data_IF_560663903469
#
_entry.id   IF_560663903469
#
_cell.length_a   1.000
_cell.length_b   1.000
_cell.length_c   1.000
_cell.angle_alpha   90.00
_cell.angle_beta   90.00
_cell.angle_gamma   90.00
#
_symmetry.space_group_name_H-M   'P 1'
#
loop_
_entity.id
_entity.type
_entity.pdbx_description
1 polymer ?
#
# COMPACT_ATOMS: atom_id res chain seq x y z
N UNK A 1 30.05 -16.36 -14.29
CA UNK A 1 29.01 -15.87 -13.32
C UNK A 1 29.17 -14.75 -12.35
N UNK A 2 28.68 -13.61 -12.58
CA UNK A 2 28.35 -12.06 -11.90
C UNK A 2 26.59 -11.69 -12.26
N UNK A 3 26.00 -12.25 -11.73
CA UNK A 3 25.04 -12.13 -11.59
C UNK A 3 24.39 -10.34 -11.72
N UNK A 4 24.11 -9.55 -12.48
CA UNK A 4 23.93 -8.34 -12.47
C UNK A 4 22.27 -8.41 -12.28
N UNK A 5 21.76 -8.01 -10.94
CA UNK A 5 20.17 -7.48 -10.86
C UNK A 5 19.85 -6.60 -11.91
N UNK A 6 19.04 -6.79 -12.77
CA UNK A 6 18.10 -5.62 -13.61
C UNK A 6 17.50 -4.80 -12.58
N UNK A 7 18.13 -3.44 -12.08
CA UNK A 7 17.67 -2.64 -11.12
C UNK A 7 16.76 -1.60 -12.49
N UNK A 8 15.95 -2.15 -13.20
CA UNK A 8 14.77 -1.34 -13.74
C UNK A 8 14.10 -2.69 -14.61
N UNK A 9 12.93 -3.12 -13.81
CA UNK A 9 11.66 -3.21 -14.63
C UNK A 9 10.58 -2.19 -14.43
N UNK A 10 10.74 -1.12 -14.96
CA UNK A 10 9.17 -0.15 -15.24
C UNK A 10 8.46 -1.38 -16.18
N UNK A 11 7.66 -1.92 -14.95
CA UNK A 11 6.38 -3.05 -15.63
C UNK A 11 5.12 -2.08 -15.69
N UNK A 12 5.04 -2.12 -16.90
CA UNK A 12 3.78 -1.31 -17.62
C UNK A 12 2.55 -2.04 -16.93
N UNK A 13 1.50 -1.69 -16.56
CA UNK A 13 0.59 -2.19 -15.87
C UNK A 13 0.03 -3.48 -15.75
N UNK A 14 0.64 -4.18 -16.60
CA UNK A 14 -0.71 -5.60 -17.02
C UNK A 14 -0.46 -6.21 -15.42
N UNK A 15 -2.01 -6.35 -15.20
CA UNK A 15 -2.58 -7.46 -14.00
C UNK A 15 -1.89 -8.91 -13.63
N UNK A 16 -1.61 -9.37 -15.13
CA UNK A 16 -1.36 -10.77 -15.10
C UNK A 16 -0.05 -10.65 -14.81
N UNK A 17 1.02 -10.03 -14.67
CA UNK A 17 2.69 -9.63 -14.69
C UNK A 17 2.52 -9.44 -13.29
N UNK A 18 2.14 -8.15 -12.53
CA UNK A 18 1.61 -7.93 -11.29
C UNK A 18 1.53 -9.38 -10.29
N UNK A 19 0.64 -9.98 -10.95
CA UNK A 19 0.27 -11.56 -10.34
C UNK A 19 1.20 -11.93 -10.16
N UNK A 20 2.02 -12.42 -11.12
CA UNK A 20 2.90 -13.21 -11.15
C UNK A 20 3.80 -13.09 -10.43
N UNK A 21 4.51 -11.83 -10.48
CA UNK A 21 5.47 -11.63 -9.38
C UNK A 21 5.18 -11.61 -8.16
N UNK A 22 3.57 -11.56 -7.80
CA UNK A 22 3.20 -11.56 -6.50
C UNK A 22 3.50 -13.16 -6.09
N UNK A 23 3.72 -13.69 -6.52
CA UNK A 23 3.75 -15.08 -6.53
C UNK A 23 5.36 -15.71 -6.30
N UNK A 24 5.97 -15.20 -6.99
CA UNK A 24 7.25 -15.03 -6.99
C UNK A 24 8.22 -14.40 -5.99
N UNK A 25 7.71 -13.06 -5.32
CA UNK A 25 8.32 -12.33 -4.57
C UNK A 25 7.59 -11.10 -4.53
N UNK A 26 6.56 -11.25 -3.52
CA UNK A 26 5.57 -10.65 -2.89
C UNK A 26 6.52 -9.65 -2.01
N UNK A 27 7.45 -10.32 -1.52
CA UNK A 27 8.01 -9.11 -0.42
C UNK A 27 8.89 -7.44 -1.11
N UNK A 28 8.98 -8.07 -2.79
CA UNK A 28 9.35 -6.84 -3.18
C UNK A 28 8.46 -6.47 -3.97
N UNK A 29 7.55 -6.65 -4.09
CA UNK A 29 6.14 -5.72 -4.96
C UNK A 29 5.53 -4.94 -3.79
N UNK A 30 5.71 -5.39 -2.31
CA UNK A 30 5.26 -4.64 -1.65
C UNK A 30 6.16 -3.50 -0.92
N UNK A 31 7.33 -3.85 -0.98
CA UNK A 31 8.23 -2.69 -1.06
C UNK A 31 7.95 -1.23 -1.60
N UNK A 32 8.33 -1.64 -3.14
CA UNK A 32 8.03 -1.01 -4.50
C UNK A 32 6.30 -0.25 -4.49
N UNK A 33 5.71 -1.10 -3.98
CA UNK A 33 4.16 -0.59 -3.66
C UNK A 33 4.34 0.63 -2.64
N UNK A 34 4.95 0.13 -1.40
CA UNK A 34 5.28 1.03 -0.36
C UNK A 34 5.45 2.28 -0.86
N UNK A 35 7.27 2.16 -1.34
CA UNK A 35 7.31 3.29 -1.91
C UNK A 35 6.85 4.51 -2.94
N UNK A 36 6.32 3.88 -3.56
CA UNK A 36 5.87 4.37 -4.72
C UNK A 36 4.44 5.25 -4.14
N UNK A 37 3.70 4.93 -3.20
CA UNK A 37 2.64 5.11 -2.52
C UNK A 37 3.20 6.02 -0.87
N UNK A 38 4.38 6.30 -0.96
CA UNK A 38 5.15 7.10 0.24
C UNK A 38 5.30 8.54 -0.75
N UNK A 39 5.76 8.36 -1.97
CA UNK A 39 6.08 9.40 -3.41
C UNK A 39 4.74 10.03 -3.18
N UNK A 40 3.58 9.33 -3.65
CA UNK A 40 2.86 10.27 -4.00
C UNK A 40 1.83 10.79 -3.13
N UNK A 41 1.78 10.88 -1.84
CA UNK A 41 1.26 11.12 -0.33
C UNK A 41 2.22 12.34 -0.36
N UNK A 42 3.59 12.05 -0.57
CA UNK A 42 4.21 13.21 -0.19
C UNK A 42 4.50 14.25 -1.37
N UNK A 43 3.55 14.51 -2.81
CA UNK A 43 3.45 15.02 -3.95
C UNK A 43 1.89 15.33 -3.58
N UNK A 44 0.98 14.95 -3.09
CA UNK A 44 -0.45 15.18 -3.02
C UNK A 44 -1.24 16.05 -2.01
N UNK A 45 0.10 15.97 -0.70
CA UNK A 45 -0.70 16.61 0.39
C UNK A 45 0.36 17.17 1.13
N UNK A 46 2.35 16.92 0.58
CA UNK A 46 3.16 17.79 0.85
C UNK A 46 2.92 18.14 2.61
N UNK A 47 2.64 17.27 3.26
CA UNK A 47 2.81 17.46 4.87
C UNK A 47 3.28 16.18 5.39
N UNK A 48 4.51 15.96 5.78
CA UNK A 48 5.40 15.43 6.53
C UNK A 48 4.77 13.85 7.34
N UNK A 49 3.67 14.90 8.54
CA UNK A 49 2.85 14.31 9.58
C UNK A 49 1.89 13.38 8.69
N UNK A 50 1.18 13.80 7.46
CA UNK A 50 0.14 13.06 7.34
C UNK A 50 0.96 11.78 6.78
N UNK A 51 2.08 12.00 5.81
CA UNK A 51 2.73 10.96 4.80
C UNK A 51 3.14 9.91 6.61
N UNK A 52 3.43 10.10 7.42
CA UNK A 52 3.77 9.72 8.74
C UNK A 52 2.62 8.55 8.79
N UNK A 53 1.36 9.26 9.24
CA UNK A 53 0.21 8.69 9.14
C UNK A 53 -0.09 7.50 8.02
N UNK A 54 -0.20 7.98 7.07
CA UNK A 54 -0.57 7.65 5.87
C UNK A 54 0.37 6.14 5.95
N UNK A 55 1.64 6.22 5.92
CA UNK A 55 2.62 4.87 5.85
C UNK A 55 2.51 4.16 7.63
N UNK A 56 1.77 4.46 8.55
CA UNK A 56 1.45 3.98 9.62
C UNK A 56 0.45 2.78 8.99
N UNK A 57 -0.81 3.66 8.21
CA UNK A 57 -1.60 3.08 8.39
C UNK A 57 -1.75 1.62 7.00
N UNK A 58 -0.68 1.84 6.05
CA UNK A 58 -0.26 1.41 5.09
C UNK A 58 0.19 -0.25 5.84
N UNK A 59 1.45 0.05 6.57
CA UNK A 59 2.44 -0.72 7.09
C UNK A 59 2.25 -1.62 8.14
N UNK A 60 0.99 -1.78 9.15
CA UNK A 60 0.71 -1.70 10.07
C UNK A 60 -0.66 -2.53 9.93
N UNK A 61 -0.87 -4.06 10.54
CA UNK A 61 -1.89 -5.01 10.98
C UNK A 61 -2.78 -4.21 11.56
N UNK A 62 -3.80 -3.80 11.43
CA UNK A 62 -4.64 -3.87 12.73
C UNK A 62 -6.42 -4.22 12.29
N UNK A 63 -7.07 -4.30 12.97
CA UNK A 63 -8.47 -4.73 12.75
C UNK A 63 -9.37 -3.09 11.44
N UNK A 64 -10.58 -4.13 11.18
CA UNK A 64 -10.86 -2.56 9.85
C UNK A 64 -11.26 -1.74 10.93
N UNK A 65 -11.94 -1.60 12.33
CA UNK A 65 -12.39 -0.41 12.50
C UNK A 65 -11.68 0.30 13.54
N UNK A 66 -9.90 -0.55 13.83
CA UNK A 66 -8.75 0.36 13.92
C UNK A 66 -8.65 0.94 12.68
N UNK A 67 -8.52 0.88 12.20
CA UNK A 67 -7.95 1.19 10.27
C UNK A 67 -8.88 2.50 10.01
N UNK A 68 -9.86 2.47 10.37
CA UNK A 68 -10.82 3.56 9.59
C UNK A 68 -11.45 4.63 10.61
N UNK A 69 -11.33 4.12 12.07
CA UNK A 69 -10.90 5.32 13.30
C UNK A 69 -9.04 5.85 13.34
N UNK A 70 -8.51 5.28 12.97
CA UNK A 70 -7.07 5.92 12.66
C UNK A 70 -7.12 6.53 11.52
N UNK A 71 -7.79 6.60 10.33
CA UNK A 71 -7.59 6.95 9.16
C UNK A 71 -8.23 8.59 9.49
N UNK A 72 -9.77 8.32 9.86
CA UNK A 72 -10.35 9.39 10.52
C UNK A 72 -9.91 10.59 10.73
N UNK A 73 -9.25 9.57 12.01
CA UNK A 73 -8.29 10.66 12.62
C UNK A 73 -7.63 11.97 11.87
N UNK A 74 -6.39 10.99 11.15
CA UNK A 74 -5.40 11.71 10.40
C UNK A 74 -6.59 12.78 9.23
N UNK A 75 -7.49 12.50 8.82
CA UNK A 75 -7.80 13.42 7.88
C UNK A 75 -8.66 14.39 8.65
N UNK A 76 -8.82 14.11 9.96
CA UNK A 76 -9.40 15.43 10.82
C UNK A 76 -8.72 16.64 10.84
N UNK A 77 -7.26 15.83 11.58
CA UNK A 77 -6.36 16.66 12.40
C UNK A 77 -5.32 17.34 11.23
N UNK A 78 -5.45 16.65 10.00
CA UNK A 78 -4.54 17.59 8.43
C UNK A 78 -5.65 18.24 7.85
N UNK A 79 -7.19 18.25 8.12
CA UNK A 79 -7.79 19.07 7.26
C UNK A 79 -8.26 18.66 6.13
N UNK A 80 -8.33 17.16 5.95
CA UNK A 80 -7.94 16.57 4.60
C UNK A 80 -9.17 16.08 3.92
N UNK A 81 -10.61 16.74 4.55
CA UNK A 81 -11.82 16.00 4.73
C UNK A 81 -12.19 16.23 3.19
N UNK A 82 -12.09 17.53 2.18
CA UNK A 82 -12.16 17.54 1.06
C UNK A 82 -11.21 17.46 -0.01
N UNK A 83 -10.09 16.61 0.36
CA UNK A 83 -9.11 16.23 -0.15
C UNK A 83 -9.39 15.19 -1.64
N UNK A 84 -9.39 15.44 -2.56
CA UNK A 84 -10.06 13.93 -3.71
C UNK A 84 -9.11 12.70 -3.80
N UNK A 85 -8.27 13.15 -3.95
CA UNK A 85 -6.74 11.88 -3.76
C UNK A 85 -6.77 11.20 -2.41
N UNK A 86 -7.12 11.59 -1.50
CA UNK A 86 -7.02 11.04 0.06
C UNK A 86 -8.42 10.28 0.06
N UNK A 87 -9.84 10.79 -0.56
CA UNK A 87 -10.67 9.90 -0.48
C UNK A 87 -10.70 9.06 -1.62
N UNK A 88 -10.00 9.38 -2.72
CA UNK A 88 -9.99 8.09 -3.48
C UNK A 88 -8.78 6.90 -2.97
N UNK A 89 -8.07 7.31 -2.05
CA UNK A 89 -6.90 6.22 -1.73
C UNK A 89 -7.80 5.80 -0.24
N UNK A 90 -8.95 6.10 0.27
CA UNK A 90 -9.75 5.55 1.18
C UNK A 90 -10.08 4.37 0.40
N UNK A 91 -11.59 5.02 -0.61
CA UNK A 91 -11.48 4.12 -1.67
C UNK A 91 -10.82 2.32 -2.09
N UNK A 92 -9.69 2.75 -1.90
CA UNK A 92 -8.68 1.85 -2.49
C UNK A 92 -7.42 0.77 -1.38
N UNK A 93 -8.41 1.46 -0.07
CA UNK A 93 -7.51 0.88 0.82
C UNK A 93 -7.36 -0.66 0.68
N UNK A 94 -8.03 -1.57 0.59
CA UNK A 94 -7.88 -2.78 0.10
C UNK A 94 -6.88 -3.20 -0.51
N UNK A 95 -6.48 -2.54 -1.34
CA UNK A 95 -5.37 -2.39 -2.80
C UNK A 95 -3.86 -2.49 -1.99
N UNK A 96 -3.65 -1.47 -0.61
CA UNK A 96 -2.43 -1.45 0.12
C UNK A 96 -2.39 -1.45 1.41
N UNK A 97 -3.35 -0.79 1.94
CA UNK A 97 -3.14 -1.51 3.48
C UNK A 97 -3.30 -3.01 3.94
N UNK A 98 -2.15 -3.09 4.99
CA UNK A 98 -1.78 -4.68 5.33
C UNK A 98 -2.67 -5.53 5.63
N UNK A 99 -4.03 -4.56 6.82
CA UNK A 99 -4.89 -4.96 7.41
C UNK A 99 -5.72 -5.27 6.72
N UNK A 100 -5.92 -5.21 5.17
CA UNK A 100 -6.92 -5.82 3.76
C UNK A 100 -6.16 -6.99 3.31
N UNK A 101 -4.40 -6.64 2.95
CA UNK A 101 -4.20 -7.37 2.39
C UNK A 101 -3.66 -8.64 3.11
N UNK A 102 -3.75 -8.67 4.09
CA UNK A 102 -3.29 -10.20 5.46
C UNK A 102 -4.99 -10.92 5.19
N UNK A 103 -6.00 -10.16 5.38
CA UNK A 103 -7.01 -10.93 5.62
C UNK A 103 -7.72 -12.01 3.99
N UNK A 104 -6.97 -11.39 2.91
CA UNK A 104 -7.29 -12.30 1.60
C UNK A 104 -6.10 -13.67 1.91
N UNK A 105 -5.19 -13.49 2.50
CA UNK A 105 -4.00 -14.78 2.48
C UNK A 105 -4.50 -15.80 3.29
N UNK A 106 -5.52 -16.56 3.33
CA UNK A 106 -6.12 -17.56 4.03
C UNK A 106 -7.36 -18.26 3.04
N UNK A 107 -6.86 -19.08 2.24
CA UNK A 107 -7.68 -19.53 1.54
C UNK A 107 -6.68 -20.75 0.16
N UNK A 108 -5.49 -20.78 0.66
CA UNK A 108 -5.05 -21.91 -0.35
C UNK A 108 -3.59 -22.17 -1.09
N UNK A 109 -2.98 -22.34 -0.20
CA UNK A 109 -1.83 -23.39 -0.24
C UNK A 109 -1.11 -23.89 0.25
N UNK A 110 -1.70 -24.79 1.50
CA UNK A 110 -1.27 -25.96 2.02
C UNK A 110 -1.50 -27.33 1.65
N UNK A 111 -1.06 -28.06 0.87
CA UNK A 111 -1.38 -29.40 0.52
C UNK A 111 -0.42 -29.74 -0.55
N UNK A 112 0.75 -30.35 -0.73
CA UNK A 112 0.78 -31.58 0.33
C UNK A 112 2.35 -31.66 0.70
#
# INVERSE_FOLDING_TARGET
>A
MHGKCPLSVVTDGDKAMIKAMWLVMPSAIRCLCCWHLEWNVQANVCDTGFTQAFTHCMLTYMTEAEFDTQWLMAIEWYGLQDNDWVKLMYSKQKLWAETFLRSTFFGGLWST
#
